data_IF_808264323168
#
_entry.id   IF_808264323168
#
_cell.length_a   1.000
_cell.length_b   1.000
_cell.length_c   1.000
_cell.angle_alpha   90.00
_cell.angle_beta   90.00
_cell.angle_gamma   90.00
#
_symmetry.space_group_name_H-M   'P 1'
#
loop_
_entity.id
_entity.type
_entity.pdbx_description
1 polymer ?
#
# COMPACT_ATOMS: atom_id res chain seq x y z
N UNK A 1 -11.75 12.52 45.29
CA UNK A 1 -12.00 11.25 43.97
C UNK A 1 -11.55 11.60 42.66
N UNK A 2 -10.32 11.10 42.18
CA UNK A 2 -9.33 11.39 41.43
C UNK A 2 -9.73 11.16 39.97
N UNK A 3 -9.94 10.99 38.99
CA UNK A 3 -10.82 10.97 37.55
C UNK A 3 -9.78 10.83 36.55
N UNK A 4 -8.93 9.80 36.47
CA UNK A 4 -7.70 9.63 35.20
C UNK A 4 -8.72 9.22 34.04
N UNK A 5 -8.42 10.65 33.63
CA UNK A 5 -9.28 10.47 32.16
C UNK A 5 -7.90 9.64 31.25
N UNK A 6 -8.38 8.92 30.24
CA UNK A 6 -7.51 8.18 29.58
C UNK A 6 -7.43 8.85 28.20
N UNK A 7 -6.34 9.32 28.14
CA UNK A 7 -4.94 10.07 27.31
C UNK A 7 -5.70 9.32 26.12
N UNK A 8 -6.34 9.77 24.77
CA UNK A 8 -6.63 9.87 23.66
C UNK A 8 -5.32 9.97 22.98
N UNK A 9 -4.46 8.36 22.50
CA UNK A 9 -4.08 8.35 20.87
C UNK A 9 -2.71 8.80 21.24
N UNK A 10 -2.06 7.51 21.58
CA UNK A 10 -0.47 7.85 21.00
C UNK A 10 -0.80 7.69 18.77
N UNK A 11 -0.28 9.34 19.26
CA UNK A 11 0.04 9.67 17.63
C UNK A 11 0.79 8.76 17.10
N UNK A 12 0.37 7.75 16.52
CA UNK A 12 1.10 7.28 15.18
C UNK A 12 1.03 8.04 14.32
N UNK A 13 2.07 8.75 13.28
CA UNK A 13 1.84 9.51 12.56
C UNK A 13 0.86 9.24 11.35
N UNK A 14 -0.55 9.86 11.85
CA UNK A 14 -1.63 9.78 10.54
C UNK A 14 -0.90 10.27 9.38
N UNK A 15 -0.19 9.87 8.78
CA UNK A 15 0.04 9.78 7.27
C UNK A 15 -1.47 9.55 6.62
N UNK A 16 -2.06 10.83 5.98
CA UNK A 16 -2.87 9.77 5.38
C UNK A 16 -3.23 8.83 4.53
N UNK A 17 -3.52 7.32 4.10
CA UNK A 17 -3.21 6.22 3.44
C UNK A 17 -3.54 6.76 2.42
N UNK A 18 -4.29 7.64 1.61
CA UNK A 18 -4.21 7.66 -0.04
C UNK A 18 -2.83 8.85 0.23
N UNK A 19 -2.28 9.58 0.63
CA UNK A 19 -1.11 10.75 0.48
C UNK A 19 0.35 9.59 1.07
N UNK A 20 0.05 8.47 1.40
CA UNK A 20 1.11 7.53 2.00
C UNK A 20 1.53 6.85 1.23
N UNK A 21 2.85 6.87 0.79
CA UNK A 21 3.89 6.22 -0.74
C UNK A 21 4.27 5.01 0.26
N UNK A 22 4.31 3.86 -0.15
CA UNK A 22 5.12 2.55 0.62
C UNK A 22 6.13 1.89 -0.28
N UNK A 23 6.89 1.26 0.00
CA UNK A 23 8.09 0.71 -0.75
C UNK A 23 7.66 -0.53 -1.40
N UNK A 24 8.06 -1.40 -2.57
CA UNK A 24 8.11 -2.57 -2.43
C UNK A 24 8.15 -3.59 -1.28
N UNK A 25 8.95 -3.20 -0.31
CA UNK A 25 9.15 -4.52 0.74
C UNK A 25 7.94 -4.38 1.80
N UNK A 26 7.49 -3.48 1.60
CA UNK A 26 5.82 -3.01 2.04
C UNK A 26 4.57 -3.75 1.89
N UNK A 27 5.00 -3.17 0.29
CA UNK A 27 4.11 -3.76 -1.12
C UNK A 27 3.71 -5.29 -0.43
N UNK A 28 5.32 -6.02 -0.46
CA UNK A 28 5.16 -7.59 -0.63
C UNK A 28 4.90 -7.69 0.95
N UNK A 29 4.93 -7.35 1.85
CA UNK A 29 4.40 -7.64 3.17
C UNK A 29 2.96 -7.42 3.44
N UNK A 30 2.17 -6.05 2.91
CA UNK A 30 0.65 -6.09 2.49
C UNK A 30 0.36 -7.41 1.43
N UNK A 31 0.42 -7.03 0.65
CA UNK A 31 -0.34 -8.24 -0.70
C UNK A 31 0.32 -9.96 -0.25
N UNK A 32 1.08 -10.04 0.32
CA UNK A 32 2.18 -10.82 -0.25
C UNK A 32 2.49 -11.84 -0.80
N UNK A 33 2.54 -11.05 -2.26
CA UNK A 33 3.15 -11.47 -3.24
C UNK A 33 5.00 -11.26 -3.43
N UNK A 34 5.43 -11.98 -3.53
CA UNK A 34 7.04 -11.87 -4.15
C UNK A 34 7.11 -10.87 -5.16
N UNK A 35 8.13 -10.06 -5.21
CA UNK A 35 8.40 -8.73 -6.06
C UNK A 35 8.59 -9.01 -7.61
N UNK A 36 8.66 -10.40 -8.02
CA UNK A 36 8.69 -11.18 -9.19
C UNK A 36 7.06 -10.97 -10.05
N UNK A 37 6.48 -10.88 -9.05
CA UNK A 37 4.89 -11.39 -9.19
C UNK A 37 4.29 -9.78 -9.10
N UNK A 38 4.71 -8.95 -8.60
CA UNK A 38 3.95 -7.69 -8.20
C UNK A 38 4.78 -7.17 -9.68
N UNK A 39 6.13 -6.99 -10.30
CA UNK A 39 6.02 -6.75 -11.71
C UNK A 39 5.46 -7.25 -12.69
N UNK A 40 5.12 -8.46 -13.00
CA UNK A 40 4.57 -9.50 -13.51
C UNK A 40 2.50 -9.02 -13.32
N UNK A 41 2.37 -8.65 -12.46
CA UNK A 41 0.82 -8.06 -12.41
C UNK A 41 1.00 -6.72 -12.79
N UNK A 42 1.84 -5.75 -12.81
CA UNK A 42 1.96 -4.30 -12.93
C UNK A 42 2.04 -4.59 -14.22
N UNK A 43 2.49 -5.39 -15.28
CA UNK A 43 2.36 -5.63 -16.96
C UNK A 43 1.07 -6.48 -17.23
N UNK A 44 0.51 -7.38 -16.73
CA UNK A 44 -1.14 -7.95 -16.75
C UNK A 44 -1.89 -7.42 -16.59
N UNK A 45 -1.81 -6.71 -15.22
CA UNK A 45 -3.28 -6.26 -14.36
C UNK A 45 -3.23 -4.83 -14.32
N UNK A 46 -4.35 -3.76 -15.10
CA UNK A 46 -4.80 -2.49 -14.68
C UNK A 46 -5.24 -2.44 -13.58
N UNK A 47 -5.58 -3.32 -12.90
CA UNK A 47 -6.10 -3.11 -11.66
C UNK A 47 -5.26 -2.76 -10.34
N UNK A 48 -3.87 -3.71 -10.85
CA UNK A 48 -2.87 -3.13 -10.14
C UNK A 48 -2.39 -2.20 -9.84
N UNK A 49 -2.36 -1.66 -8.07
CA UNK A 49 -1.17 -0.19 -7.64
C UNK A 49 -0.24 -0.01 -8.72
N UNK A 50 -0.42 1.31 -9.16
CA UNK A 50 0.79 2.18 -10.45
C UNK A 50 2.29 2.31 -9.17
N UNK A 51 3.28 2.10 -9.72
CA UNK A 51 4.26 2.88 -9.47
C UNK A 51 4.36 4.04 -9.45
N UNK A 52 4.90 4.84 -8.10
CA UNK A 52 4.76 6.48 -8.84
C UNK A 52 6.12 6.69 -8.08
N UNK A 53 7.22 7.09 -9.22
CA UNK A 53 8.66 7.79 -9.03
C UNK A 53 8.80 8.68 -7.86
N UNK A 54 9.53 8.33 -6.92
CA UNK A 54 9.86 9.22 -5.98
C UNK A 54 10.84 10.40 -6.38
N UNK A 55 11.69 9.76 -7.18
CA UNK A 55 12.42 11.29 -7.64
C UNK A 55 12.53 11.29 -8.98
N UNK A 56 12.80 12.90 -9.29
CA UNK A 56 12.79 13.76 -10.80
C UNK A 56 13.90 12.93 -11.77
N UNK A 57 14.93 12.40 -10.89
CA UNK A 57 16.26 11.54 -11.86
C UNK A 57 15.19 10.55 -12.55
N UNK A 58 15.28 10.54 -13.95
CA UNK A 58 14.90 9.04 -14.87
C UNK A 58 16.42 8.36 -14.90
N UNK A 59 17.05 8.28 -13.59
CA UNK A 59 18.43 7.54 -13.27
C UNK A 59 17.87 5.73 -13.35
N UNK A 60 18.29 5.11 -13.83
CA UNK A 60 17.53 3.32 -13.23
C UNK A 60 18.33 3.11 -12.10
N UNK A 61 17.28 3.21 -11.26
CA UNK A 61 17.57 3.21 -9.68
C UNK A 61 16.93 4.61 -8.97
N UNK A 62 15.97 5.17 -9.39
CA UNK A 62 14.96 6.30 -8.71
C UNK A 62 14.34 5.40 -7.76
N UNK A 63 13.67 5.44 -6.34
CA UNK A 63 12.86 5.25 -6.11
C UNK A 63 11.61 5.22 -6.16
N UNK A 64 11.37 4.07 -6.67
CA UNK A 64 9.63 4.14 -6.86
C UNK A 64 8.71 3.33 -5.56
N UNK A 65 7.56 3.96 -5.42
CA UNK A 65 6.99 3.30 -4.01
C UNK A 65 5.31 3.53 -4.83
N UNK A 66 4.66 3.09 -3.79
CA UNK A 66 3.26 2.56 -4.41
C UNK A 66 2.49 3.44 -3.23
N UNK A 67 1.13 3.91 -3.48
CA UNK A 67 0.42 4.41 -2.82
C UNK A 67 -0.66 3.44 -1.83
N UNK A 68 -0.26 3.45 -0.50
CA UNK A 68 -0.99 2.72 0.66
C UNK A 68 -2.61 2.39 0.32
N UNK A 69 -3.29 3.32 -0.06
CA UNK A 69 -4.51 3.16 -0.33
C UNK A 69 -5.15 2.43 -1.62
N UNK A 70 -4.12 2.51 -2.56
CA UNK A 70 -4.48 1.77 -3.98
C UNK A 70 -3.70 0.15 -3.79
N UNK A 71 -3.20 0.29 -3.20
CA UNK A 71 -2.45 -1.49 -2.62
C UNK A 71 -3.55 -1.73 -1.29
N UNK A 72 -3.72 -1.32 -0.27
CA UNK A 72 -4.83 -1.91 0.17
C UNK A 72 -6.80 -1.86 -0.69
N UNK A 73 -6.70 -1.29 -1.42
CA UNK A 73 -8.06 -1.46 -1.90
C UNK A 73 -8.29 -2.17 -3.28
N UNK A 74 -6.51 -2.59 -3.52
CA UNK A 74 -6.58 -3.70 -4.67
C UNK A 74 -6.66 -5.11 -3.84
N UNK A 75 -6.30 -5.05 -2.48
CA UNK A 75 -6.45 -6.37 -1.58
C UNK A 75 -7.68 -6.75 -1.32
N UNK A 76 -8.65 -5.36 -0.83
CA UNK A 76 -10.13 -5.41 -0.64
C UNK A 76 -10.56 -6.41 -2.23
N UNK A 77 -10.55 -5.58 -2.96
CA UNK A 77 -11.11 -6.07 -4.43
C UNK A 77 -10.79 -7.68 -4.32
N UNK A 78 -9.70 -7.92 -4.01
CA UNK A 78 -9.45 -9.47 -4.54
C UNK A 78 -9.83 -10.45 -3.38
N UNK A 79 -10.63 -9.83 -2.07
CA UNK A 79 -11.36 -10.40 -1.10
C UNK A 79 -12.54 -10.38 -1.49
N UNK A 80 -13.53 -9.33 -1.89
CA UNK A 80 -14.55 -9.12 -2.65
C UNK A 80 -14.03 -9.95 -3.83
N UNK A 81 -13.77 -10.22 -4.68
CA UNK A 81 -13.92 -10.99 -5.56
C UNK A 81 -13.93 -12.87 -5.19
N UNK A 82 -13.17 -12.92 -3.89
CA UNK A 82 -13.49 -14.03 -3.57
C UNK A 82 -15.07 -14.61 -2.84
N UNK A 83 -15.43 -13.61 -2.31
CA UNK A 83 -17.05 -13.43 -1.89
C UNK A 83 -18.02 -13.68 -2.81
N UNK A 84 -17.99 -12.97 -3.87
CA UNK A 84 -18.55 -13.43 -4.97
C UNK A 84 -18.37 -14.29 -5.71
N UNK A 85 -17.30 -15.12 -5.86
CA UNK A 85 -17.37 -16.59 -6.16
C UNK A 85 -17.18 -17.74 -5.47
N UNK A 86 -18.18 -17.72 -4.56
CA UNK A 86 -18.49 -18.26 -3.22
C UNK A 86 -19.85 -18.48 -3.15
#
# INVERSE_FOLDING_TARGET
>A
MSNISPIPGTTAPQFDPSNTIIRFPEVEAITGLARATVYKRLKDDPTFPRPVSLSNSKSRGSPVGFVLAEVTGWVRQRIALREVAA
#
